data_IF_212595180229
#
_entry.id   IF_212595180229
#
_cell.length_a   1.000
_cell.length_b   1.000
_cell.length_c   1.000
_cell.angle_alpha   90.00
_cell.angle_beta   90.00
_cell.angle_gamma   90.00
#
_symmetry.space_group_name_H-M   'P 1'
#
loop_
_entity.id
_entity.type
_entity.pdbx_description
1 polymer ?
#
# COMPACT_ATOMS: atom_id res chain seq x y z
N UNK A 1 23.31 14.08 -26.05
CA UNK A 1 24.31 13.38 -25.12
C UNK A 1 23.01 12.56 -24.07
N UNK A 2 23.45 11.20 -23.69
CA UNK A 2 22.46 10.67 -22.17
C UNK A 2 23.14 11.51 -21.21
N UNK A 3 21.91 11.83 -20.86
CA UNK A 3 22.22 12.39 -19.28
C UNK A 3 21.98 11.23 -18.43
N UNK A 4 22.67 10.89 -17.74
CA UNK A 4 22.73 9.79 -16.44
C UNK A 4 21.97 10.01 -15.16
N UNK A 5 21.33 9.29 -14.63
CA UNK A 5 20.27 9.31 -13.51
C UNK A 5 20.45 10.27 -12.51
N UNK A 6 21.85 10.10 -12.10
CA UNK A 6 22.31 11.08 -10.83
C UNK A 6 22.40 12.49 -11.57
N UNK A 7 22.67 12.76 -12.57
CA UNK A 7 22.97 13.99 -13.28
C UNK A 7 21.63 14.50 -13.47
N UNK A 8 20.38 13.74 -13.84
CA UNK A 8 19.03 14.07 -14.26
C UNK A 8 18.31 14.24 -12.83
N UNK A 9 18.66 13.98 -11.94
CA UNK A 9 18.03 14.18 -10.39
C UNK A 9 18.78 15.16 -9.88
N UNK A 10 19.97 15.55 -10.09
CA UNK A 10 20.65 16.09 -8.98
C UNK A 10 20.13 17.59 -10.23
N UNK A 11 20.38 18.00 -11.67
CA UNK A 11 19.66 18.65 -12.78
C UNK A 11 18.66 19.49 -12.14
N UNK A 12 17.67 18.46 -12.25
CA UNK A 12 15.97 18.68 -11.78
C UNK A 12 15.74 19.07 -10.68
N UNK A 13 16.62 18.86 -9.53
CA UNK A 13 16.31 19.52 -8.15
C UNK A 13 17.20 21.06 -8.20
N UNK A 14 18.17 20.83 -8.93
CA UNK A 14 18.82 22.04 -8.95
C UNK A 14 18.05 23.47 -9.62
N UNK A 15 17.45 23.01 -10.29
CA UNK A 15 17.06 24.21 -11.61
C UNK A 15 16.57 23.67 -13.02
N UNK A 16 16.34 24.76 -13.91
CA UNK A 16 15.65 24.40 -14.89
C UNK A 16 16.49 23.99 -16.56
N UNK A 17 17.89 24.76 -16.39
CA UNK A 17 18.22 24.51 -17.13
C UNK A 17 18.94 22.93 -17.78
N UNK A 18 19.06 21.92 -17.05
CA UNK A 18 19.12 20.69 -17.20
C UNK A 18 17.98 19.94 -18.60
N UNK A 19 16.57 21.08 -18.42
CA UNK A 19 15.71 20.53 -18.90
C UNK A 19 15.55 20.62 -20.62
N UNK A 20 16.17 21.49 -21.02
CA UNK A 20 16.64 21.32 -22.90
C UNK A 20 17.27 20.09 -22.99
N UNK A 21 18.52 19.34 -22.30
CA UNK A 21 19.11 18.22 -22.27
C UNK A 21 18.30 17.12 -22.02
N UNK A 22 17.65 17.31 -21.20
CA UNK A 22 16.45 16.05 -20.49
C UNK A 22 15.45 15.90 -21.39
N UNK A 23 14.93 16.54 -22.09
CA UNK A 23 13.93 16.61 -23.12
C UNK A 23 13.97 15.57 -24.70
N UNK A 24 15.19 15.76 -24.73
CA UNK A 24 16.12 14.93 -26.04
C UNK A 24 16.06 13.30 -25.50
N UNK A 25 15.95 13.08 -24.31
CA UNK A 25 16.33 11.62 -23.79
C UNK A 25 15.54 10.87 -24.32
N UNK A 26 15.74 9.38 -24.98
CA UNK A 26 14.80 8.50 -25.20
C UNK A 26 13.83 8.64 -24.18
N UNK A 27 11.91 7.97 -24.10
CA UNK A 27 11.47 7.64 -23.54
C UNK A 27 11.72 6.32 -22.51
N UNK A 28 12.06 5.67 -23.05
CA UNK A 28 12.61 4.29 -22.26
C UNK A 28 13.75 4.69 -21.29
N UNK A 29 14.80 5.56 -21.65
CA UNK A 29 15.64 6.25 -20.44
C UNK A 29 14.72 6.60 -19.11
N UNK A 30 13.92 8.10 -19.91
CA UNK A 30 13.03 8.40 -18.69
C UNK A 30 12.58 7.43 -17.92
N UNK A 31 11.63 6.54 -18.44
CA UNK A 31 10.70 5.93 -17.80
C UNK A 31 11.56 4.74 -16.74
N UNK A 32 13.43 4.03 -17.02
CA UNK A 32 13.89 3.76 -16.52
C UNK A 32 14.25 4.26 -15.28
N UNK A 33 15.10 5.73 -15.29
CA UNK A 33 15.04 6.96 -14.47
C UNK A 33 14.21 7.39 -12.94
N UNK A 34 12.63 6.85 -13.67
CA UNK A 34 11.38 7.49 -13.29
C UNK A 34 11.72 6.25 -12.15
N UNK A 35 11.18 4.49 -12.56
CA UNK A 35 11.53 3.52 -11.97
C UNK A 35 12.61 3.92 -10.78
N UNK A 36 13.58 3.73 -11.20
CA UNK A 36 14.58 3.94 -10.19
C UNK A 36 14.16 4.70 -9.10
N UNK A 37 13.61 5.75 -9.47
CA UNK A 37 13.70 7.52 -8.89
C UNK A 37 12.08 6.92 -7.71
N UNK A 38 10.84 6.07 -8.19
CA UNK A 38 10.18 5.82 -6.94
C UNK A 38 10.80 4.46 -6.39
N UNK A 39 11.55 3.85 -6.64
CA UNK A 39 12.13 2.91 -5.71
C UNK A 39 12.83 3.56 -4.54
N UNK A 40 13.66 4.40 -4.92
CA UNK A 40 14.35 5.23 -4.18
C UNK A 40 13.05 5.99 -2.82
N UNK A 41 12.19 6.90 -3.73
CA UNK A 41 10.97 7.09 -2.56
C UNK A 41 10.57 6.49 -1.80
N UNK A 42 9.92 4.94 -2.40
CA UNK A 42 9.42 4.19 -1.86
C UNK A 42 10.45 3.65 -0.50
N UNK A 43 11.30 3.14 -0.86
CA UNK A 43 12.57 3.06 0.35
C UNK A 43 12.64 4.06 1.56
N UNK A 44 12.67 5.45 1.36
CA UNK A 44 12.49 6.51 2.28
C UNK A 44 10.80 6.01 2.91
N UNK A 45 9.68 6.25 2.47
CA UNK A 45 8.27 6.29 2.64
C UNK A 45 8.63 5.29 3.63
N UNK A 46 8.71 3.65 3.17
CA UNK A 46 8.81 2.59 4.29
C UNK A 46 9.38 3.02 5.44
N UNK A 47 11.08 3.14 5.39
CA UNK A 47 12.08 3.52 6.54
C UNK A 47 10.89 4.55 7.72
N UNK A 48 10.19 5.37 7.37
CA UNK A 48 9.37 6.70 8.09
C UNK A 48 8.44 5.60 9.14
N UNK A 49 8.19 4.71 8.20
CA UNK A 49 6.29 4.19 8.24
C UNK A 49 6.64 2.98 8.84
N UNK A 50 8.03 2.47 8.73
CA UNK A 50 8.21 0.70 9.40
C UNK A 50 7.98 0.75 10.83
N UNK A 51 9.08 1.45 11.81
CA UNK A 51 9.06 1.83 13.32
C UNK A 51 7.67 2.02 13.85
N UNK A 52 6.72 2.09 12.91
CA UNK A 52 5.44 2.33 13.53
C UNK A 52 4.55 1.53 13.10
N UNK A 53 4.64 0.55 12.39
CA UNK A 53 4.10 -0.92 11.77
C UNK A 53 4.55 -2.10 12.64
N UNK A 54 5.81 -1.79 12.61
CA UNK A 54 6.78 -2.51 13.79
C UNK A 54 6.08 -2.43 15.31
N UNK A 55 6.23 -1.37 15.58
CA UNK A 55 5.44 -1.25 16.65
C UNK A 55 3.96 -1.80 16.97
N UNK A 56 2.98 -1.51 16.32
CA UNK A 56 1.98 -2.28 16.13
C UNK A 56 1.87 -3.97 16.26
N UNK A 57 2.76 -4.35 15.12
CA UNK A 57 2.74 -5.77 15.08
C UNK A 57 3.46 -6.10 16.26
N UNK A 58 4.11 -5.74 17.13
CA UNK A 58 4.99 -6.20 18.14
C UNK A 58 4.01 -5.95 19.69
N UNK A 59 2.94 -4.86 19.44
CA UNK A 59 2.22 -4.84 20.55
C UNK A 59 0.87 -5.73 20.32
N UNK A 60 0.49 -6.56 18.90
CA UNK A 60 -0.52 -7.34 18.66
C UNK A 60 -0.06 -8.78 18.90
N UNK A 61 1.18 -8.97 18.50
CA UNK A 61 2.07 -10.41 18.63
C UNK A 61 1.41 -10.38 20.45
N UNK A 62 2.18 -9.42 21.66
CA UNK A 62 1.59 -9.44 22.88
C UNK A 62 0.72 -10.02 23.31
N UNK A 63 -0.56 -9.27 22.81
CA UNK A 63 -1.93 -8.97 23.08
C UNK A 63 -2.42 -10.71 22.70
N UNK A 64 -1.71 -11.35 21.68
CA UNK A 64 -2.27 -12.33 21.24
C UNK A 64 -1.50 -13.41 21.85
N UNK A 65 -0.45 -13.11 22.49
CA UNK A 65 0.27 -14.17 23.52
C UNK A 65 -0.17 -14.57 24.78
N UNK A 66 -0.55 -13.04 25.19
CA UNK A 66 -1.48 -12.90 26.58
C UNK A 66 -2.68 -13.51 26.65
N UNK A 67 -3.19 -13.44 25.47
CA UNK A 67 -4.88 -14.67 25.09
C UNK A 67 -4.60 -15.71 25.04
N UNK A 68 -3.90 -16.08 24.19
CA UNK A 68 -3.73 -16.92 23.17
C UNK A 68 -2.73 -18.65 23.73
N UNK A 69 -1.50 -17.63 24.31
CA UNK A 69 -0.23 -18.24 23.93
C UNK A 69 0.07 -19.06 23.19
N UNK A 70 0.95 -20.69 23.13
CA UNK A 70 1.01 -21.21 22.14
C UNK A 70 -0.12 -22.05 21.37
N UNK A 71 0.03 -21.45 19.81
CA UNK A 71 -1.25 -22.05 19.15
C UNK A 71 -1.27 -23.90 18.68
N UNK A 72 -1.87 -24.37 18.93
CA UNK A 72 -1.35 -25.97 18.23
C UNK A 72 -2.66 -26.28 16.95
N UNK A 73 -1.86 -26.58 15.65
CA UNK A 73 -2.53 -26.85 15.00
C UNK A 73 -2.30 -28.70 14.46
N UNK A 74 -3.40 -29.36 14.98
CA UNK A 74 -3.68 -30.97 14.65
C UNK A 74 -4.17 -31.33 13.21
N UNK A 75 -4.79 -32.50 13.37
CA UNK A 75 -5.26 -33.30 12.33
C UNK A 75 -6.97 -32.36 11.93
N UNK A 76 -7.26 -31.91 13.28
CA UNK A 76 -9.09 -31.85 13.18
C UNK A 76 -9.38 -30.37 13.69
N UNK A 77 -8.18 -29.97 14.52
CA UNK A 77 -8.34 -29.08 16.07
C UNK A 77 -6.67 -27.92 15.33
N UNK A 78 -7.46 -26.14 15.46
CA UNK A 78 -6.63 -25.66 15.63
C UNK A 78 -7.17 -24.35 16.63
N UNK A 79 -6.65 -24.52 18.13
CA UNK A 79 -7.05 -23.79 19.49
C UNK A 79 -5.78 -23.49 19.80
N UNK A 80 -5.82 -22.23 20.85
CA UNK A 80 -4.85 -22.10 21.58
C UNK A 80 -4.79 -22.97 22.69
N UNK A 81 -3.69 -23.23 23.09
CA UNK A 81 -2.73 -24.12 24.34
C UNK A 81 -3.53 -23.31 25.55
N UNK A 82 -3.39 -22.15 25.68
CA UNK A 82 -3.56 -21.38 27.32
C UNK A 82 -5.85 -21.41 26.89
N UNK A 83 -6.25 -22.52 27.93
CA UNK A 83 -7.62 -22.54 28.20
C UNK A 83 -8.27 -22.85 26.59
N UNK A 84 -8.49 -24.12 26.18
CA UNK A 84 -8.38 -24.50 24.84
C UNK A 84 -10.61 -24.36 24.86
N UNK A 85 -10.89 -24.80 26.09
CA UNK A 85 -12.25 -24.49 26.39
C UNK A 85 -13.24 -23.40 26.65
N UNK A 86 -12.53 -22.18 26.69
CA UNK A 86 -12.83 -20.90 26.87
C UNK A 86 -12.79 -19.96 25.55
N UNK A 87 -14.49 -19.55 25.56
CA UNK A 87 -14.29 -18.71 24.45
C UNK A 87 -13.84 -17.01 25.35
N UNK A 88 -13.01 -16.59 24.25
CA UNK A 88 -12.61 -14.86 24.12
C UNK A 88 -12.97 -14.36 23.10
N UNK A 89 -12.47 -13.15 23.38
CA UNK A 89 -12.67 -12.10 22.29
C UNK A 89 -11.30 -11.47 22.71
N UNK A 90 -10.41 -10.37 22.27
CA UNK A 90 -9.17 -9.58 22.47
C UNK A 90 -9.44 -8.55 21.05
N UNK A 91 -8.83 -7.55 21.86
CA UNK A 91 -8.18 -6.46 20.33
C UNK A 91 -7.10 -6.63 20.15
N UNK A 92 -6.67 -6.80 19.03
CA UNK A 92 -5.35 -6.11 18.32
C UNK A 92 -5.03 -4.91 17.93
N UNK A 93 -3.34 -4.44 17.85
CA UNK A 93 -3.32 -3.17 17.24
C UNK A 93 -3.96 -2.61 15.92
N UNK A 94 -5.20 -1.82 15.98
CA UNK A 94 -5.51 -2.04 14.35
C UNK A 94 -7.18 -2.20 14.27
N UNK A 95 -7.87 -1.23 15.21
CA UNK A 95 -9.08 -1.76 15.74
C UNK A 95 -9.45 -3.08 15.07
N UNK A 96 -8.71 -4.30 15.30
CA UNK A 96 -9.71 -5.23 14.29
C UNK A 96 -9.81 -6.24 15.99
N UNK A 97 -11.02 -6.92 16.07
CA UNK A 97 -11.00 -7.71 16.99
C UNK A 97 -11.09 -9.49 16.66
N UNK A 98 -10.48 -9.97 17.72
CA UNK A 98 -10.18 -11.21 17.28
C UNK A 98 -10.84 -12.26 18.28
N UNK A 99 -11.39 -13.04 17.67
CA UNK A 99 -12.67 -14.12 18.24
C UNK A 99 -12.43 -15.47 18.36
N UNK A 100 -11.80 -16.04 19.35
CA UNK A 100 -11.61 -17.49 19.70
C UNK A 100 -12.73 -18.22 20.16
N UNK A 101 -13.66 -19.33 19.46
CA UNK A 101 -14.44 -20.19 20.01
C UNK A 101 -14.17 -21.87 20.40
N UNK A 102 -14.12 -22.20 21.05
CA UNK A 102 -14.12 -23.69 21.38
C UNK A 102 -15.60 -24.39 20.40
N UNK A 103 -15.20 -25.79 19.77
CA UNK A 103 -15.83 -26.07 18.71
C UNK A 103 -17.61 -26.65 19.19
N UNK A 104 -17.66 -26.45 20.90
CA UNK A 104 -18.88 -26.73 21.20
C UNK A 104 -19.67 -25.20 21.99
N UNK A 105 -19.12 -24.13 21.43
CA UNK A 105 -19.26 -22.83 21.54
C UNK A 105 -20.94 -22.02 20.76
N UNK A 106 -21.85 -22.56 21.84
CA UNK A 106 -23.12 -22.37 21.55
C UNK A 106 -24.22 -20.71 20.77
N UNK A 107 -22.91 -19.56 21.55
CA UNK A 107 -23.14 -18.08 21.57
C UNK A 107 -21.81 -17.76 21.00
N UNK A 108 -21.88 -16.48 20.82
CA UNK A 108 -20.69 -15.73 20.74
C UNK A 108 -20.47 -15.08 21.95
N UNK A 109 -19.04 -14.82 22.40
CA UNK A 109 -18.48 -13.67 23.34
C UNK A 109 -19.69 -12.29 23.36
N UNK A 110 -20.01 -12.16 24.34
CA UNK A 110 -20.68 -10.91 25.02
C UNK A 110 -19.35 -9.84 24.18
N UNK A 111 -19.54 -8.84 23.55
CA UNK A 111 -18.96 -7.25 22.89
C UNK A 111 -18.07 -7.77 22.04
N UNK A 112 -18.11 -9.05 21.09
CA UNK A 112 -17.26 -9.22 20.15
C UNK A 112 -17.24 -8.09 19.29
N UNK A 113 -18.02 -7.36 18.91
CA UNK A 113 -17.80 -6.40 17.58
C UNK A 113 -17.78 -4.93 18.67
N UNK A 114 -17.71 -5.05 19.99
CA UNK A 114 -17.40 -3.87 21.21
C UNK A 114 -16.36 -2.55 20.30
N UNK A 115 -16.27 -1.35 20.03
CA UNK A 115 -15.25 -0.76 19.71
C UNK A 115 -14.24 -0.87 18.45
N UNK A 116 -14.88 -2.11 17.75
CA UNK A 116 -14.70 -2.72 16.33
C UNK A 116 -15.17 -2.73 15.24
N UNK A 117 -14.91 -2.12 13.83
CA UNK A 117 -15.61 -2.36 12.85
C UNK A 117 -15.49 -3.44 12.08
N UNK A 118 -14.58 -4.47 12.65
CA UNK A 118 -13.77 -5.39 11.63
C UNK A 118 -13.32 -6.51 12.71
N UNK A 119 -13.41 -7.97 12.49
CA UNK A 119 -12.33 -8.67 13.30
C UNK A 119 -12.38 -10.32 12.45
N UNK A 120 -12.10 -10.68 13.09
CA UNK A 120 -11.47 -12.41 12.78
C UNK A 120 -12.36 -13.39 13.79
N UNK A 121 -12.72 -14.37 13.02
CA UNK A 121 -12.99 -15.54 13.92
C UNK A 121 -13.12 -16.43 13.78
N UNK A 122 -12.38 -17.70 14.45
CA UNK A 122 -12.21 -18.64 14.29
C UNK A 122 -12.53 -19.69 15.44
N UNK A 123 -13.20 -21.19 14.77
CA UNK A 123 -13.58 -22.27 15.77
C UNK A 123 -12.72 -23.66 15.05
N UNK A 124 -12.15 -24.50 15.68
CA UNK A 124 -11.89 -25.54 15.29
C UNK A 124 -10.52 -25.16 14.12
N UNK A 125 -11.09 -25.83 13.10
CA UNK A 125 -10.16 -25.45 11.36
C UNK A 125 -10.74 -24.42 10.68
N UNK A 126 -12.33 -23.88 10.98
CA UNK A 126 -13.12 -22.82 10.96
C UNK A 126 -12.14 -21.41 10.89
N UNK A 127 -11.80 -20.75 9.85
CA UNK A 127 -11.74 -19.21 10.16
C UNK A 127 -12.38 -18.09 9.27
N UNK A 128 -12.86 -17.33 9.61
CA UNK A 128 -13.59 -15.93 8.91
C UNK A 128 -13.13 -14.80 9.34
N UNK A 129 -13.36 -13.60 8.60
CA UNK A 129 -13.34 -12.61 8.91
C UNK A 129 -14.48 -11.67 8.91
N UNK A 130 -14.97 -10.97 10.02
CA UNK A 130 -16.18 -10.00 9.79
C UNK A 130 -16.30 -8.96 9.13
N UNK A 131 -16.76 -7.58 8.65
CA UNK A 131 -17.20 -6.23 8.44
C UNK A 131 -18.20 -5.74 9.60
N UNK A 132 -18.15 -4.92 10.03
CA UNK A 132 -19.64 -4.55 10.17
C UNK A 132 -19.86 -3.09 9.49
N UNK A 133 -21.06 -3.63 8.56
CA UNK A 133 -21.28 -1.48 8.00
C UNK A 133 -22.46 -0.70 9.11
N UNK A 134 -23.52 -2.08 9.44
CA UNK A 134 -23.96 -1.12 11.13
C UNK A 134 -24.49 -1.76 11.84
N UNK A 135 -25.23 -1.50 12.52
CA UNK A 135 -25.25 -2.43 13.79
C UNK A 135 -26.41 -3.43 13.34
N UNK A 136 -26.61 -3.69 12.44
CA UNK A 136 -27.43 -5.22 12.13
C UNK A 136 -26.86 -5.55 10.34
N UNK A 137 -26.08 -5.35 10.08
CA UNK A 137 -25.64 -5.68 8.84
C UNK A 137 -23.79 -5.87 8.38
N UNK A 138 -23.76 -7.19 8.67
CA UNK A 138 -22.14 -7.71 8.87
C UNK A 138 -22.06 -8.43 7.84
N UNK A 139 -21.16 -8.26 6.78
CA UNK A 139 -20.59 -8.87 5.78
C UNK A 139 -19.36 -10.09 6.32
N UNK A 140 -20.02 -11.17 6.22
CA UNK A 140 -18.69 -12.49 6.76
C UNK A 140 -18.37 -13.34 5.49
N UNK A 141 -16.90 -12.90 5.95
CA UNK A 141 -16.07 -14.03 4.59
C UNK A 141 -15.41 -14.47 5.00
N UNK A 142 -15.79 -16.06 4.43
CA UNK A 142 -15.50 -17.27 4.83
C UNK A 142 -14.43 -17.58 3.77
N UNK A 143 -13.35 -19.02 4.24
CA UNK A 143 -13.02 -19.53 3.56
C UNK A 143 -11.81 -18.31 2.39
N UNK A 144 -11.31 -17.73 3.38
CA UNK A 144 -10.26 -16.77 3.55
C UNK A 144 -10.66 -15.30 2.22
N UNK A 145 -12.32 -15.14 2.32
CA UNK A 145 -12.56 -13.94 1.46
C UNK A 145 -13.28 -14.37 0.29
N UNK A 146 -13.49 -15.64 -0.27
CA UNK A 146 -14.05 -16.16 -1.47
C UNK A 146 -15.74 -16.58 -1.52
N UNK A 147 -16.26 -16.53 -0.05
CA UNK A 147 -17.14 -16.38 -0.48
C UNK A 147 -18.39 -15.51 1.24
N UNK A 148 -18.86 -14.13 0.34
CA UNK A 148 -19.48 -13.36 1.66
C UNK A 148 -20.85 -13.94 1.41
N UNK A 149 -20.84 -13.64 3.07
CA UNK A 149 -22.34 -13.98 3.70
C UNK A 149 -22.83 -13.06 4.20
N UNK A 150 -23.64 -12.10 3.90
CA UNK A 150 -24.61 -11.43 4.61
C UNK A 150 -25.04 -11.61 6.08
N UNK A 151 -25.16 -11.14 6.88
CA UNK A 151 -25.80 -11.69 8.39
C UNK A 151 -26.09 -10.47 8.87
N UNK A 152 -27.60 -10.89 9.54
CA UNK A 152 -27.94 -9.63 10.62
C UNK A 152 -27.69 -10.11 11.95
N UNK A 153 -27.85 -11.36 12.01
CA UNK A 153 -27.69 -11.38 13.87
C UNK A 153 -26.37 -12.47 14.47
N UNK A 154 -25.97 -12.40 15.37
CA UNK A 154 -25.26 -13.16 15.94
C UNK A 154 -25.25 -14.58 15.69
N UNK A 155 -26.72 -15.30 15.31
CA UNK A 155 -26.91 -16.75 15.24
C UNK A 155 -26.57 -17.14 14.05
N UNK A 156 -26.90 -15.99 13.20
CA UNK A 156 -26.36 -15.92 11.48
C UNK A 156 -24.84 -16.23 11.37
N UNK A 157 -24.53 -15.61 12.03
CA UNK A 157 -23.22 -15.66 11.64
C UNK A 157 -22.27 -16.88 12.19
N UNK A 158 -22.68 -17.02 13.28
CA UNK A 158 -22.09 -18.30 14.35
C UNK A 158 -22.69 -19.37 13.18
N UNK A 159 -24.00 -19.73 12.74
CA UNK A 159 -23.99 -20.68 11.32
C UNK A 159 -23.25 -20.72 10.39
N UNK A 160 -23.60 -19.34 9.97
CA UNK A 160 -22.10 -19.24 8.81
C UNK A 160 -20.80 -19.60 8.74
N UNK A 161 -19.88 -19.55 9.94
CA UNK A 161 -18.61 -20.35 10.42
C UNK A 161 -19.06 -21.32 10.38
N UNK A 162 -19.95 -21.99 10.98
CA UNK A 162 -20.12 -23.53 11.44
C UNK A 162 -20.20 -24.24 9.70
N UNK A 163 -21.46 -23.42 9.10
CA UNK A 163 -21.15 -24.12 7.58
C UNK A 163 -20.29 -23.89 6.52
N UNK A 164 -18.88 -23.05 6.93
CA UNK A 164 -17.67 -22.52 6.48
C UNK A 164 -16.88 -24.10 6.33
N UNK A 165 -16.42 -24.01 4.94
CA UNK A 165 -15.02 -25.20 4.89
C UNK A 165 -14.10 -24.97 6.52
N UNK A 166 -13.20 -26.03 5.89
CA UNK A 166 -11.96 -25.90 6.74
C UNK A 166 -10.76 -24.62 6.55
N UNK A 167 -10.34 -23.62 6.65
CA UNK A 167 -9.31 -22.90 6.17
C UNK A 167 -8.11 -23.69 5.80
N UNK A 168 -7.42 -24.31 6.63
CA UNK A 168 -6.36 -25.31 7.08
C UNK A 168 -6.85 -26.85 6.33
N UNK A 169 -5.83 -26.89 4.82
CA UNK A 169 -5.85 -28.56 4.67
C UNK A 169 -4.52 -29.22 5.94
N UNK A 170 -5.42 -29.96 6.60
CA UNK A 170 -4.31 -31.03 7.23
C UNK A 170 -4.43 -32.09 7.00
N UNK A 171 -4.45 -32.17 5.48
CA UNK A 171 -3.78 -33.62 4.93
C UNK A 171 -2.65 -34.28 5.05
N UNK A 172 -1.61 -33.63 5.11
CA UNK A 172 -0.43 -33.84 5.57
C UNK A 172 -0.04 -33.70 6.81
N UNK A 173 -0.85 -33.31 8.07
CA UNK A 173 -0.80 -33.42 9.41
C UNK A 173 -1.60 -34.79 10.02
N UNK A 174 -2.21 -35.00 9.11
CA UNK A 174 -3.29 -35.95 9.37
C UNK A 174 -2.43 -37.65 8.90
N UNK A 175 -2.11 -37.71 7.88
CA UNK A 175 -0.88 -38.38 7.36
C UNK A 175 0.32 -38.82 8.64
N UNK A 176 0.64 -37.59 9.16
CA UNK A 176 1.81 -38.02 10.13
C UNK A 176 2.05 -38.05 11.05
N UNK A 177 0.56 -37.86 11.69
CA UNK A 177 -0.08 -38.20 12.93
C UNK A 177 0.89 -36.83 14.02
N UNK A 178 1.97 -35.93 13.33
CA UNK A 178 2.21 -34.87 13.45
C UNK A 178 1.18 -33.70 14.08
N UNK A 179 1.27 -32.77 15.00
CA UNK A 179 1.27 -31.62 15.87
C UNK A 179 1.70 -30.34 15.83
N UNK A 180 1.76 -29.41 14.92
CA UNK A 180 2.63 -27.91 14.47
C UNK A 180 1.95 -27.49 15.65
N UNK A 181 3.14 -27.04 16.32
CA UNK A 181 2.99 -25.67 17.48
C UNK A 181 3.63 -24.48 16.91
N UNK A 182 2.77 -23.39 16.95
CA UNK A 182 3.30 -22.13 16.63
C UNK A 182 3.16 -21.51 17.87
N UNK A 183 4.53 -21.05 18.22
CA UNK A 183 4.83 -20.26 19.36
C UNK A 183 4.34 -18.79 18.71
N UNK A 184 5.14 -18.09 20.17
CA UNK A 184 4.80 -16.43 19.64
C UNK A 184 5.96 -16.06 18.84
N UNK A 185 6.97 -16.40 19.16
CA UNK A 185 8.09 -15.94 18.07
C UNK A 185 7.87 -16.56 16.42
N UNK A 186 7.30 -17.63 16.51
CA UNK A 186 6.83 -18.25 15.16
C UNK A 186 5.92 -17.06 14.64
N UNK A 187 4.81 -16.76 15.26
CA UNK A 187 3.63 -15.52 15.16
C UNK A 187 4.68 -14.50 14.93
N UNK A 188 5.44 -14.21 15.38
CA UNK A 188 6.19 -12.70 15.83
C UNK A 188 6.95 -12.94 13.90
N UNK A 189 7.24 -13.98 13.66
CA UNK A 189 7.98 -14.00 12.53
C UNK A 189 7.00 -14.07 11.33
N UNK A 190 5.99 -14.99 11.49
CA UNK A 190 4.78 -14.64 10.24
C UNK A 190 4.53 -12.75 9.89
N UNK A 191 4.06 -12.66 10.86
CA UNK A 191 3.99 -10.67 11.10
C UNK A 191 5.02 -10.23 10.52
N UNK A 192 6.06 -10.29 10.43
CA UNK A 192 7.26 -9.47 10.05
C UNK A 192 7.11 -9.77 8.89
N UNK A 193 7.01 -10.92 8.13
CA UNK A 193 7.11 -11.64 6.91
C UNK A 193 6.14 -11.05 5.84
N UNK A 194 4.81 -10.83 6.57
CA UNK A 194 3.77 -10.48 5.63
C UNK A 194 4.09 -8.64 5.90
N UNK A 195 4.25 -8.11 6.97
CA UNK A 195 4.78 -6.85 6.78
C UNK A 195 5.73 -6.26 6.05
N UNK A 196 7.17 -7.01 5.66
CA UNK A 196 8.16 -6.87 4.60
C UNK A 196 7.27 -7.19 3.47
N UNK A 197 6.47 -8.01 3.14
CA UNK A 197 5.92 -8.27 1.76
C UNK A 197 4.56 -6.88 1.35
N UNK A 198 3.99 -6.35 2.31
CA UNK A 198 3.25 -5.35 2.25
C UNK A 198 3.27 -4.36 1.82
N UNK A 199 4.89 -4.35 1.79
CA UNK A 199 5.83 -2.89 0.97
C UNK A 199 5.76 -3.10 0.03
N UNK A 200 5.74 -3.57 -0.93
CA UNK A 200 6.05 -3.99 -2.29
C UNK A 200 4.63 -3.90 -2.89
N UNK A 201 3.66 -4.08 -2.43
CA UNK A 201 2.41 -3.64 -2.26
C UNK A 201 1.75 -2.27 -2.49
N UNK A 202 2.13 -1.78 -1.74
CA UNK A 202 2.41 0.02 -1.26
C UNK A 202 3.08 0.57 -2.41
N UNK A 203 4.27 0.27 -2.64
CA UNK A 203 5.15 0.85 -3.66
C UNK A 203 4.64 0.81 -4.85
N UNK A 204 3.78 -0.33 -5.12
CA UNK A 204 3.34 -0.83 -6.29
C UNK A 204 2.29 0.04 -6.75
N UNK A 205 1.41 0.50 -5.61
CA UNK A 205 -0.17 1.25 -6.10
C UNK A 205 0.81 2.89 -6.24
N UNK A 206 1.65 3.16 -5.48
CA UNK A 206 2.03 4.70 -5.43
C UNK A 206 2.75 4.69 -6.82
N UNK A 207 3.41 3.51 -7.35
CA UNK A 207 4.11 3.99 -9.16
C UNK A 207 3.46 3.79 -9.66
N UNK A 208 1.58 3.03 -10.24
CA UNK A 208 0.63 3.37 -10.68
C UNK A 208 -0.08 4.69 -10.76
N UNK A 209 -0.08 5.35 -9.60
CA UNK A 209 -0.37 6.40 -9.34
C UNK A 209 0.02 7.25 -9.92
N UNK A 210 1.00 7.47 -9.69
CA UNK A 210 1.87 8.99 -10.36
C UNK A 210 2.55 8.81 -11.77
N UNK A 211 2.23 7.48 -12.33
CA UNK A 211 2.06 6.88 -13.76
C UNK A 211 0.73 7.39 -14.17
N UNK A 212 0.06 7.29 -13.75
CA UNK A 212 -1.48 8.20 -13.94
C UNK A 212 -1.31 9.57 -13.76
N UNK A 213 -1.00 10.14 -12.72
CA UNK A 213 -0.88 11.56 -12.82
C UNK A 213 -0.21 12.07 -14.32
N UNK A 214 1.11 11.21 -14.64
CA UNK A 214 2.46 11.87 -15.43
C UNK A 214 1.25 11.88 -16.90
N UNK A 215 0.69 11.06 -17.16
CA UNK A 215 0.06 10.37 -18.52
C UNK A 215 -0.98 11.27 -18.60
N UNK A 216 -1.93 11.41 -17.50
CA UNK A 216 -3.46 12.76 -17.34
C UNK A 216 -2.72 14.04 -18.12
N UNK A 217 -1.71 14.23 -17.15
CA UNK A 217 -0.83 15.66 -17.74
C UNK A 217 -0.61 15.47 -19.23
N UNK A 218 0.28 14.66 -19.32
CA UNK A 218 0.68 14.73 -21.01
C UNK A 218 -0.78 14.99 -22.11
N UNK A 219 -1.82 14.10 -22.01
CA UNK A 219 -3.01 14.01 -22.30
C UNK A 219 -3.59 15.33 -22.66
N UNK A 220 -3.99 16.11 -21.16
CA UNK A 220 -4.61 17.30 -21.11
C UNK A 220 -3.12 18.64 -21.69
N UNK A 221 -2.13 18.29 -21.82
CA UNK A 221 -1.17 18.89 -22.41
C UNK A 221 -1.40 19.05 -23.88
N UNK A 222 -1.56 17.93 -24.22
CA UNK A 222 -1.30 17.37 -25.89
C UNK A 222 -2.81 18.08 -26.54
N UNK A 223 -4.04 18.33 -25.61
CA UNK A 223 -4.75 18.52 -25.95
C UNK A 223 -5.33 20.16 -25.91
N UNK A 224 -4.39 20.77 -24.94
CA UNK A 224 -4.71 22.18 -24.66
C UNK A 224 -3.96 22.47 -26.11
N UNK A 225 -3.02 21.89 -26.41
CA UNK A 225 -1.81 22.79 -27.35
C UNK A 225 -2.74 22.49 -29.10
N UNK A 226 -4.15 21.86 -28.65
CA UNK A 226 -4.43 21.34 -30.59
C UNK A 226 -4.40 22.80 -31.09
N UNK A 227 -4.79 23.89 -30.34
CA UNK A 227 -4.90 24.88 -31.58
C UNK A 227 -3.61 25.84 -31.46
N UNK A 228 -2.38 26.09 -31.15
CA UNK A 228 -1.50 26.27 -30.92
C UNK A 228 -0.21 26.00 -31.76
N UNK A 229 0.94 26.76 -31.93
CA UNK A 229 1.86 26.03 -32.70
C UNK A 229 2.30 25.04 -32.17
N UNK A 230 2.44 23.77 -32.33
CA UNK A 230 2.90 22.78 -31.31
C UNK A 230 4.30 22.66 -30.91
N UNK A 231 4.62 23.13 -29.69
CA UNK A 231 6.13 23.47 -29.72
C UNK A 231 6.74 22.16 -28.87
N UNK A 232 6.12 21.64 -28.81
CA UNK A 232 6.79 19.38 -28.10
C UNK A 232 5.71 18.93 -28.49
N UNK A 233 6.70 18.06 -28.75
CA UNK A 233 5.98 16.80 -29.18
C UNK A 233 5.44 15.69 -27.85
N UNK A 234 4.60 15.27 -27.65
CA UNK A 234 3.92 14.28 -26.70
C UNK A 234 5.33 13.62 -26.05
N UNK A 235 6.24 12.77 -26.83
CA UNK A 235 7.34 12.26 -26.11
C UNK A 235 7.36 13.13 -25.08
N UNK A 236 8.27 14.23 -25.95
CA UNK A 236 8.99 15.43 -24.94
C UNK A 236 8.12 15.59 -23.73
N UNK A 237 6.89 15.85 -23.79
CA UNK A 237 5.76 16.42 -22.62
C UNK A 237 6.16 14.85 -21.84
N UNK A 238 5.87 13.87 -21.74
CA UNK A 238 5.87 12.98 -20.97
C UNK A 238 7.42 12.43 -20.02
N UNK A 239 8.76 13.19 -21.30
CA UNK A 239 10.10 13.17 -20.55
C UNK A 239 10.49 14.07 -19.72
N UNK A 240 9.49 15.71 -19.91
CA UNK A 240 9.57 16.85 -19.08
C UNK A 240 8.99 16.37 -18.02
N UNK A 241 7.39 16.21 -17.72
CA UNK A 241 6.90 15.40 -16.45
C UNK A 241 7.43 14.61 -16.00
N UNK A 242 7.85 13.31 -16.43
CA UNK A 242 8.77 13.11 -15.39
C UNK A 242 9.75 13.13 -14.66
N UNK A 243 10.60 14.35 -15.39
CA UNK A 243 11.76 14.95 -14.56
C UNK A 243 11.58 15.81 -14.04
N UNK A 244 10.65 16.73 -14.44
CA UNK A 244 9.61 17.60 -13.31
C UNK A 244 9.11 17.22 -12.20
N UNK A 245 8.72 15.88 -11.97
CA UNK A 245 7.79 15.20 -10.74
C UNK A 245 9.29 14.60 -10.27
N UNK A 246 10.39 14.94 -10.46
CA UNK A 246 11.59 14.45 -9.08
C UNK A 246 11.91 15.17 -7.83
N UNK A 247 11.77 16.35 -8.25
CA UNK A 247 11.95 17.48 -7.02
C UNK A 247 10.58 16.86 -6.03
N UNK A 248 9.22 16.75 -6.72
CA UNK A 248 8.34 17.24 -5.82
C UNK A 248 7.78 15.31 -5.60
N UNK A 249 8.44 14.25 -5.78
CA UNK A 249 8.16 13.17 -5.66
C UNK A 249 9.40 12.81 -4.01
N UNK A 250 10.50 13.75 -4.40
CA UNK A 250 11.88 13.94 -3.02
C UNK A 250 10.72 14.77 -1.88
N UNK A 251 10.02 15.75 -2.34
CA UNK A 251 9.39 16.19 -0.69
C UNK A 251 8.24 15.35 -0.77
N UNK A 252 7.06 15.33 -1.53
CA UNK A 252 6.26 14.21 -1.05
C UNK A 252 6.83 13.26 -0.37
N UNK A 253 7.74 12.45 -0.35
CA UNK A 253 7.81 11.25 0.14
C UNK A 253 8.76 11.57 1.80
N UNK A 254 9.54 12.95 1.05
CA UNK A 254 10.30 13.24 2.51
C UNK A 254 8.54 13.46 3.59
N UNK A 255 7.68 13.99 3.47
CA UNK A 255 6.56 14.76 4.04
C UNK A 255 6.35 12.91 4.73
N UNK A 256 5.69 12.49 3.68
CA UNK A 256 5.14 11.28 3.97
C UNK A 256 6.01 10.47 4.99
N UNK A 257 7.14 10.44 5.16
CA UNK A 257 8.08 9.46 5.89
C UNK A 257 8.27 9.99 7.23
N UNK A 258 7.59 11.46 7.17
CA UNK A 258 7.88 12.47 8.58
C UNK A 258 6.75 12.22 9.57
N UNK A 259 5.55 12.01 8.34
CA UNK A 259 3.89 12.05 9.15
C UNK A 259 4.00 13.28 9.20
N UNK A 260 4.05 14.36 8.11
CA UNK A 260 3.24 15.53 8.34
C UNK A 260 1.86 15.65 8.26
N UNK A 261 0.87 16.32 9.67
CA UNK A 261 -0.55 16.57 9.28
C UNK A 261 -1.08 16.68 8.23
N UNK A 262 -1.85 16.73 7.29
CA UNK A 262 -2.56 17.56 6.02
C UNK A 262 -1.88 17.65 4.71
N UNK A 263 -0.79 16.78 5.00
CA UNK A 263 0.24 16.82 3.54
C UNK A 263 0.83 15.53 3.09
N UNK A 264 -0.51 14.90 2.15
CA UNK A 264 -0.48 13.62 1.52
C UNK A 264 0.66 13.98 0.65
N UNK A 265 1.49 12.80 0.29
CA UNK A 265 2.12 12.83 -0.83
C UNK A 265 1.32 12.91 -1.85
N UNK A 266 0.31 12.29 -2.93
CA UNK A 266 -0.77 12.90 -4.07
C UNK A 266 -1.09 14.58 -4.10
N UNK A 267 -1.46 15.31 -3.29
CA UNK A 267 -0.77 16.66 -2.95
C UNK A 267 0.12 17.11 -3.45
N UNK A 268 1.09 16.75 -2.22
CA UNK A 268 2.31 17.32 -2.85
C UNK A 268 3.15 17.13 -4.54
N UNK A 269 3.02 15.87 -4.42
CA UNK A 269 3.31 15.80 -5.84
C UNK A 269 2.65 16.21 -7.27
N UNK A 270 1.40 16.12 -7.12
CA UNK A 270 0.54 16.57 -8.19
C UNK A 270 0.49 18.56 -8.22
N UNK A 271 0.50 19.14 -7.23
CA UNK A 271 1.24 20.49 -6.84
C UNK A 271 2.47 20.76 -7.56
N UNK A 272 3.40 19.88 -6.92
CA UNK A 272 4.53 20.21 -7.34
C UNK A 272 5.25 20.74 -8.24
N UNK A 273 4.50 18.88 -9.20
CA UNK A 273 5.22 18.36 -10.56
C UNK A 273 4.36 19.41 -11.25
N UNK A 274 2.74 20.01 -11.31
CA UNK A 274 2.39 20.83 -11.81
C UNK A 274 3.24 22.52 -12.36
N UNK A 275 3.41 22.77 -10.83
CA UNK A 275 4.27 24.03 -10.94
C UNK A 275 5.41 23.97 -11.19
N UNK A 276 6.10 23.02 -11.02
CA UNK A 276 7.65 23.07 -11.66
C UNK A 276 7.33 22.80 -12.99
N UNK A 277 6.64 21.86 -13.79
CA UNK A 277 6.62 21.44 -15.15
C UNK A 277 6.07 22.87 -15.73
N UNK A 278 5.16 24.17 -15.48
CA UNK A 278 4.81 25.16 -16.17
C UNK A 278 6.24 25.96 -15.87
N UNK A 279 7.08 25.83 -14.96
CA UNK A 279 8.64 26.97 -15.08
C UNK A 279 9.14 26.56 -16.23
N UNK A 280 9.08 24.91 -16.41
CA UNK A 280 10.14 24.23 -17.27
C UNK A 280 10.11 24.40 -18.38
N UNK A 281 8.73 24.53 -18.72
CA UNK A 281 7.94 24.88 -20.25
C UNK A 281 7.99 26.15 -20.54
N UNK A 282 7.79 26.87 -19.37
CA UNK A 282 8.08 28.47 -20.06
C UNK A 282 9.58 28.71 -20.15
N UNK A 283 10.40 28.45 -19.37
CA UNK A 283 11.75 28.83 -19.15
C UNK A 283 12.61 27.88 -20.96
N UNK A 284 12.00 26.56 -21.69
CA UNK A 284 12.36 25.93 -22.59
C UNK A 284 11.65 27.48 -23.58
N UNK A 285 10.56 27.21 -23.87
CA UNK A 285 9.88 28.46 -24.61
C UNK A 285 10.31 29.87 -24.59
N UNK A 286 10.83 30.45 -23.35
CA UNK A 286 11.65 31.77 -24.00
C UNK A 286 12.80 31.40 -24.20
N UNK A 287 13.89 30.25 -23.74
CA UNK A 287 15.15 30.21 -24.44
C UNK A 287 14.93 29.68 -25.91
N UNK A 288 13.90 29.34 -26.34
CA UNK A 288 13.62 29.31 -27.92
C UNK A 288 13.69 30.76 -28.63
N UNK A 289 12.88 31.69 -28.19
CA UNK A 289 12.51 32.44 -28.71
C UNK A 289 13.11 33.77 -28.91
N UNK A 290 14.28 33.44 -27.36
CA UNK A 290 15.77 34.12 -27.49
C UNK A 290 16.47 34.07 -28.74
N UNK A 291 16.62 32.59 -28.91
CA UNK A 291 17.87 31.87 -30.12
C UNK A 291 17.24 32.41 -31.57
N UNK A 292 15.73 32.71 -31.44
CA UNK A 292 15.21 33.03 -32.94
C UNK A 292 15.42 34.64 -33.09
N UNK A 293 15.02 35.16 -32.00
CA UNK A 293 15.70 36.30 -31.92
C UNK A 293 16.38 36.75 -32.65
N UNK A 294 17.47 36.13 -32.05
CA UNK A 294 19.58 36.20 -31.98
C UNK A 294 19.97 36.12 -33.43
N UNK A 295 18.88 34.82 -33.77
CA UNK A 295 18.95 34.82 -35.63
C UNK A 295 18.84 35.45 -36.31
N UNK A 296 17.63 36.13 -35.97
CA UNK A 296 17.13 37.12 -36.99
C UNK A 296 17.78 38.46 -36.92
N UNK A 297 18.39 38.97 -36.13
CA UNK A 297 18.88 40.10 -35.51
C UNK A 297 20.51 39.68 -36.13
N UNK A 298 21.17 38.70 -36.13
CA UNK A 298 22.41 38.28 -36.79
C UNK A 298 22.89 37.99 -38.51
N UNK A 299 21.81 38.05 -38.84
CA UNK A 299 21.85 37.94 -40.25
C UNK A 299 21.28 39.61 -41.19
#
# INVERSE_FOLDING_TARGET
>A
MKVGFFRALWGSCSGTAVFEQLKQQKLLTAIWHFVLMSLICAFFMWQGVYPALKQLTDSSVQVFAENCGTLVLGADKFEPLRHPNRARVFTIAGPVSVTYLPENAETLPENYQQECSTGIIWSGLKIGAWVKHSDRDIDFYSEMGRKVVKVDSDAALLDALRKSQAAVNTKLLVKSGKTVQFTTEDIKNWFEIILKLSVGSIIFIHIAQIVFYILVFAVVSLLMNLGRKRYFSFKELIVLAIYAGFPAMIIGSAAEALQLPGLNFDVIYVLGMTIYLIIVMNRIEYNRQKRQWQQENLQ
#
